data_IF_564041667078
#
_entry.id   IF_564041667078
#
_cell.length_a   1.000
_cell.length_b   1.000
_cell.length_c   1.000
_cell.angle_alpha   90.00
_cell.angle_beta   90.00
_cell.angle_gamma   90.00
#
_symmetry.space_group_name_H-M   'P 1'
#
loop_
_entity.id
_entity.type
_entity.pdbx_description
1 polymer ?
#
# COMPACT_ATOMS: atom_id res chain seq x y z
N UNK A 1 -29.24 -12.70 -15.27
CA UNK A 1 -29.40 -12.12 -13.83
C UNK A 1 -28.02 -13.11 -13.25
N UNK A 2 -28.64 -14.32 -13.18
CA UNK A 2 -27.43 -15.14 -12.47
C UNK A 2 -25.90 -15.03 -13.07
N UNK A 3 -25.53 -14.68 -14.14
CA UNK A 3 -24.09 -14.87 -14.91
C UNK A 3 -23.36 -13.53 -14.39
N UNK A 4 -24.31 -12.01 -14.09
CA UNK A 4 -23.28 -10.95 -13.86
C UNK A 4 -23.57 -11.26 -12.62
N UNK A 5 -24.88 -11.48 -11.76
CA UNK A 5 -24.24 -12.19 -10.43
C UNK A 5 -23.03 -12.66 -9.82
N UNK A 6 -22.79 -13.62 -10.58
CA UNK A 6 -21.10 -14.24 -10.53
C UNK A 6 -20.26 -13.35 -10.73
N UNK A 7 -20.21 -12.84 -11.61
CA UNK A 7 -19.04 -12.00 -12.11
C UNK A 7 -18.57 -11.00 -11.13
N UNK A 8 -19.94 -10.38 -10.41
CA UNK A 8 -19.66 -9.27 -9.21
C UNK A 8 -18.74 -9.79 -7.71
N UNK A 9 -20.01 -10.96 -7.54
CA UNK A 9 -19.25 -12.18 -6.43
C UNK A 9 -18.07 -12.32 -6.67
N UNK A 10 -17.47 -13.07 -7.67
CA UNK A 10 -16.02 -13.30 -7.84
C UNK A 10 -15.04 -12.12 -8.08
N UNK A 11 -15.48 -10.72 -8.83
CA UNK A 11 -14.63 -9.89 -8.72
C UNK A 11 -14.49 -9.42 -6.97
N UNK A 12 -15.73 -9.42 -6.27
CA UNK A 12 -15.62 -9.07 -4.95
C UNK A 12 -14.49 -9.58 -4.32
N UNK A 13 -14.90 -11.09 -4.33
CA UNK A 13 -13.92 -12.15 -3.63
C UNK A 13 -12.77 -11.76 -4.00
N UNK A 14 -12.14 -11.63 -5.44
CA UNK A 14 -10.96 -11.35 -6.07
C UNK A 14 -10.28 -10.19 -4.84
N UNK A 15 -11.03 -9.06 -5.29
CA UNK A 15 -10.50 -8.10 -4.77
C UNK A 15 -10.29 -7.87 -3.09
N UNK A 16 -11.53 -8.99 -2.29
CA UNK A 16 -10.94 -8.77 -1.32
C UNK A 16 -10.04 -10.02 -0.36
N UNK A 17 -10.03 -11.45 -1.56
CA UNK A 17 -8.92 -12.12 -1.33
C UNK A 17 -7.69 -11.90 -1.68
N UNK A 18 -7.46 -11.16 -3.09
CA UNK A 18 -6.07 -10.70 -3.71
C UNK A 18 -5.79 -9.90 -2.45
N UNK A 19 -6.48 -8.69 -1.98
CA UNK A 19 -5.66 -7.61 -0.90
C UNK A 19 -5.83 -7.90 0.39
N UNK A 20 -5.97 -9.07 0.68
CA UNK A 20 -6.01 -9.49 2.45
C UNK A 20 -5.52 -8.73 2.90
N UNK A 21 -4.10 -9.22 3.15
CA UNK A 21 -2.69 -8.36 3.79
C UNK A 21 -3.32 -6.97 4.29
N UNK A 22 -3.37 -6.06 2.95
CA UNK A 22 -3.71 -4.71 3.05
C UNK A 22 -4.87 -3.99 4.05
N UNK A 23 -5.87 -5.13 3.74
CA UNK A 23 -6.83 -4.77 4.63
C UNK A 23 -6.89 -5.48 5.64
N UNK A 24 -5.97 -6.48 6.15
CA UNK A 24 -6.13 -6.99 7.83
C UNK A 24 -5.13 -6.17 8.29
N UNK A 25 -3.75 -5.00 7.72
CA UNK A 25 -3.02 -3.57 7.94
C UNK A 25 -3.79 -2.63 8.17
N UNK A 26 -5.20 -2.31 7.33
CA UNK A 26 -6.17 -1.44 7.62
C UNK A 26 -7.11 -1.91 8.73
N UNK A 27 -7.29 -2.71 8.81
CA UNK A 27 -8.44 -3.18 10.11
C UNK A 27 -8.29 -2.81 11.10
N UNK A 28 -6.59 -3.42 11.35
CA UNK A 28 -5.95 -3.38 12.27
C UNK A 28 -5.35 -1.99 13.15
N UNK A 29 -5.27 -1.23 11.88
CA UNK A 29 -5.01 0.36 12.44
C UNK A 29 -5.82 1.28 12.54
N UNK A 30 -7.14 0.72 11.62
CA UNK A 30 -8.62 1.65 11.78
C UNK A 30 -9.51 1.26 13.34
N UNK A 31 -8.99 -0.46 13.70
CA UNK A 31 -9.27 -0.29 15.35
C UNK A 31 -8.36 0.21 16.39
N UNK A 32 -7.41 0.37 15.86
CA UNK A 32 -6.20 1.40 17.31
C UNK A 32 -6.72 2.72 16.80
N UNK A 33 -7.73 3.31 15.51
CA UNK A 33 -7.77 4.52 15.42
C UNK A 33 -5.97 5.25 15.12
N UNK A 34 -5.12 4.99 14.65
CA UNK A 34 -4.21 5.43 13.46
C UNK A 34 -4.60 5.21 11.97
N UNK A 35 -5.43 6.80 12.02
CA UNK A 35 -5.82 6.55 10.70
C UNK A 35 -4.90 7.49 9.44
N UNK A 36 -3.88 7.96 10.36
CA UNK A 36 -2.54 8.17 9.93
C UNK A 36 -1.71 6.98 8.77
N UNK A 37 -1.95 5.81 9.70
CA UNK A 37 -1.40 4.19 9.09
C UNK A 37 -2.12 4.44 7.94
N UNK A 38 -3.36 3.75 8.31
CA UNK A 38 -3.96 3.49 7.16
C UNK A 38 -4.18 4.15 6.09
N UNK A 39 -3.88 5.39 6.09
CA UNK A 39 -3.98 6.54 4.65
C UNK A 39 -2.52 6.08 4.15
N UNK A 40 -1.16 5.75 4.36
CA UNK A 40 -0.11 5.59 3.86
C UNK A 40 0.25 4.65 3.94
N UNK A 41 -0.85 3.46 4.61
CA UNK A 41 -0.37 2.07 4.31
C UNK A 41 -1.21 1.51 2.75
N UNK A 42 -2.56 2.30 2.43
CA UNK A 42 -3.13 2.13 1.76
C UNK A 42 -2.56 3.05 0.33
N UNK A 43 -2.25 4.37 0.34
CA UNK A 43 -1.68 4.74 -0.67
C UNK A 43 -0.32 4.18 -1.13
N UNK A 44 0.22 3.75 -0.22
CA UNK A 44 1.72 2.96 -0.30
C UNK A 44 1.49 1.38 -1.01
N UNK A 45 0.32 0.61 -0.79
CA UNK A 45 0.33 -0.44 -1.31
C UNK A 45 -0.16 0.02 -2.98
N UNK A 46 -0.53 0.60 -3.50
CA UNK A 46 -1.05 1.22 -4.85
C UNK A 46 0.33 2.05 -4.98
N UNK A 47 1.24 2.36 -4.52
CA UNK A 47 2.52 2.49 -5.21
C UNK A 47 3.28 1.40 -5.10
N UNK A 48 3.25 0.63 -4.03
CA UNK A 48 4.23 -0.80 -4.54
C UNK A 48 4.06 -1.34 -5.34
N UNK A 49 2.26 -1.80 -5.74
CA UNK A 49 1.81 -2.87 -6.84
C UNK A 49 2.75 -1.96 -8.16
N UNK A 50 2.19 -0.88 -8.50
CA UNK A 50 2.37 0.27 -9.92
C UNK A 50 3.91 0.02 -10.32
N UNK A 51 4.83 0.53 -8.92
CA UNK A 51 6.39 0.86 -9.08
C UNK A 51 7.07 -0.30 -8.48
N UNK A 52 6.62 -0.47 -7.13
CA UNK A 52 7.71 -1.57 -6.08
C UNK A 52 7.78 -3.19 -7.19
N UNK A 53 6.53 -3.81 -7.19
CA UNK A 53 6.25 -5.27 -7.76
C UNK A 53 5.94 -5.23 -9.65
N UNK A 54 5.72 -4.25 -10.19
CA UNK A 54 5.57 -4.00 -11.88
C UNK A 54 6.93 -3.51 -11.97
N UNK A 55 8.02 -3.04 -11.51
CA UNK A 55 8.94 -2.98 -11.53
C UNK A 55 10.45 -4.12 -11.38
N UNK A 56 9.98 -4.91 -10.39
CA UNK A 56 11.03 -5.79 -10.02
C UNK A 56 10.66 -7.00 -10.65
N UNK A 57 9.41 -7.22 -11.05
CA UNK A 57 8.56 -8.08 -12.06
C UNK A 57 9.48 -8.24 -13.68
N UNK A 58 9.04 -6.43 -13.98
CA UNK A 58 9.44 -6.35 -15.44
C UNK A 58 11.38 -6.35 -15.79
N UNK A 59 11.75 -5.92 -14.22
CA UNK A 59 13.63 -6.18 -14.23
C UNK A 59 14.47 -7.59 -14.53
N UNK A 60 13.20 -8.66 -13.60
CA UNK A 60 13.74 -10.12 -13.50
C UNK A 60 12.98 -10.59 -14.51
N UNK A 61 12.19 -10.51 -14.95
CA UNK A 61 11.57 -11.10 -16.08
C UNK A 61 12.52 -10.80 -17.63
N UNK A 62 12.84 -9.53 -17.77
CA UNK A 62 13.74 -8.73 -18.66
C UNK A 62 14.80 -9.56 -18.65
N UNK A 63 15.51 -9.59 -17.28
CA UNK A 63 17.27 -10.47 -16.94
C UNK A 63 17.05 -12.04 -17.73
N UNK A 64 15.80 -12.30 -16.40
CA UNK A 64 15.98 -13.68 -16.72
C UNK A 64 15.76 -14.36 -17.79
N UNK A 65 14.30 -14.04 -18.61
CA UNK A 65 13.78 -14.74 -19.99
C UNK A 65 14.97 -14.86 -21.04
N UNK A 66 16.48 -14.41 -21.46
CA UNK A 66 17.54 -14.75 -22.01
C UNK A 66 17.55 -16.34 -22.65
N UNK A 67 16.83 -17.10 -21.31
CA UNK A 67 16.97 -18.90 -22.37
C UNK A 67 16.89 -19.39 -21.14
N UNK A 68 15.69 -20.26 -20.25
CA UNK A 68 15.58 -21.10 -19.74
C UNK A 68 13.88 -21.50 -19.49
N UNK A 69 13.86 -22.76 -20.00
CA UNK A 69 12.63 -23.39 -19.29
C UNK A 69 12.10 -24.10 -18.33
N UNK A 70 10.99 -23.54 -17.63
CA UNK A 70 10.83 -24.54 -16.46
C UNK A 70 9.26 -24.56 -15.40
N UNK A 71 9.53 -25.87 -14.57
CA UNK A 71 8.67 -26.11 -14.04
C UNK A 71 7.37 -25.44 -12.98
N UNK A 72 6.11 -25.71 -12.78
CA UNK A 72 5.41 -24.47 -11.83
C UNK A 72 5.60 -25.71 -10.28
N UNK A 73 6.36 -25.57 -9.42
CA UNK A 73 6.12 -26.27 -8.18
C UNK A 73 4.91 -25.56 -7.24
N UNK A 74 4.55 -26.69 -6.95
CA UNK A 74 3.04 -26.73 -5.77
C UNK A 74 3.21 -26.16 -4.78
N UNK A 75 4.79 -26.38 -4.27
CA UNK A 75 5.17 -25.46 -2.65
C UNK A 75 4.77 -23.82 -3.35
N UNK A 76 4.28 -23.23 -4.56
CA UNK A 76 4.08 -21.67 -4.47
C UNK A 76 3.17 -21.25 -3.84
N UNK A 77 1.51 -22.29 -3.88
CA UNK A 77 0.84 -22.19 -2.90
C UNK A 77 0.55 -22.66 -1.29
N UNK A 78 1.67 -23.33 -1.08
CA UNK A 78 2.23 -23.35 0.39
C UNK A 78 3.12 -22.40 1.03
N UNK A 79 3.74 -21.85 -0.02
CA UNK A 79 4.51 -20.46 0.63
C UNK A 79 3.71 -19.32 0.50
N UNK A 80 2.55 -19.32 -0.22
CA UNK A 80 1.88 -18.03 -0.10
C UNK A 80 1.19 -17.80 0.93
N UNK A 81 0.14 -19.42 1.12
CA UNK A 81 -0.82 -18.97 2.49
C UNK A 81 0.02 -19.12 3.89
N UNK A 82 1.51 -19.55 3.74
CA UNK A 82 2.44 -19.33 4.62
C UNK A 82 2.69 -17.88 5.42
N UNK A 83 2.93 -17.07 3.87
CA UNK A 83 3.38 -15.81 4.05
C UNK A 83 2.55 -14.48 4.09
N UNK A 84 0.99 -14.87 3.95
CA UNK A 84 -0.49 -14.87 4.13
C UNK A 84 -0.55 -14.98 6.16
N UNK A 85 -0.67 -15.93 6.28
CA UNK A 85 -0.67 -16.59 7.98
C UNK A 85 0.54 -15.58 8.37
N UNK A 86 1.55 -15.60 8.15
CA UNK A 86 3.23 -14.84 8.82
C UNK A 86 2.48 -13.36 9.14
N UNK A 87 2.33 -12.72 7.98
CA UNK A 87 1.65 -11.28 7.78
C UNK A 87 0.52 -11.07 8.77
N UNK A 88 -0.71 -11.95 8.67
CA UNK A 88 -1.58 -11.83 9.39
C UNK A 88 -1.30 -11.82 10.80
N UNK A 89 -0.52 -13.25 11.89
CA UNK A 89 -0.04 -13.00 12.73
C UNK A 89 0.81 -11.54 13.45
N UNK A 90 1.73 -10.75 12.23
CA UNK A 90 2.78 -10.12 12.42
C UNK A 90 1.79 -8.50 12.35
N UNK A 91 1.22 -8.90 11.82
CA UNK A 91 0.34 -7.30 11.53
C UNK A 91 -0.14 -6.09 12.42
N UNK A 92 -0.63 -7.04 13.86
CA UNK A 92 -1.27 -6.31 15.02
C UNK A 92 0.07 -5.50 15.70
N UNK A 93 0.97 -6.08 15.62
CA UNK A 93 2.42 -5.58 16.39
C UNK A 93 3.34 -4.55 15.43
N UNK A 94 2.96 -5.18 14.24
CA UNK A 94 3.74 -4.28 13.14
C UNK A 94 3.33 -2.69 13.24
N UNK A 95 1.91 -2.55 12.98
CA UNK A 95 0.93 -1.76 13.15
C UNK A 95 1.55 -1.03 14.34
N UNK A 96 1.40 -1.16 15.37
CA UNK A 96 1.78 -0.47 16.61
C UNK A 96 2.99 -0.39 16.88
N UNK A 97 4.34 -1.06 16.12
CA UNK A 97 5.73 -0.75 16.16
C UNK A 97 6.41 0.84 15.23
N UNK A 98 5.11 0.52 13.88
CA UNK A 98 5.27 1.72 13.29
C UNK A 98 5.71 3.45 14.23
N UNK A 99 4.43 3.49 14.94
CA UNK A 99 4.40 4.78 15.81
C UNK A 99 5.91 4.86 16.52
N UNK A 100 5.94 3.79 17.52
CA UNK A 100 7.45 3.32 18.25
C UNK A 100 8.44 4.00 17.36
N UNK A 101 8.73 3.61 16.33
CA UNK A 101 9.87 3.36 14.89
C UNK A 101 10.18 4.57 14.86
N UNK A 102 9.02 5.58 14.37
CA UNK A 102 8.37 6.60 14.16
C UNK A 102 9.64 7.60 15.25
N UNK A 103 9.35 8.05 16.70
CA UNK A 103 9.49 8.09 17.34
C UNK A 103 11.40 8.12 17.70
N UNK A 104 11.45 6.50 17.89
CA UNK A 104 12.97 6.43 18.33
C UNK A 104 13.68 6.51 16.83
N UNK A 105 13.23 6.33 15.78
CA UNK A 105 14.18 6.28 14.17
C UNK A 105 13.97 7.85 14.15
N UNK A 106 13.33 8.64 14.37
CA UNK A 106 13.10 9.92 13.96
C UNK A 106 12.71 9.91 12.51
N UNK A 107 12.25 9.00 12.02
CA UNK A 107 11.71 9.22 10.47
C UNK A 107 9.95 9.27 10.87
N UNK A 108 9.53 9.83 9.75
CA UNK A 108 7.99 9.95 9.45
C UNK A 108 7.30 9.12 9.64
N UNK A 109 5.86 8.59 10.04
CA UNK A 109 5.08 7.86 10.08
C UNK A 109 4.57 7.37 8.62
N UNK A 110 4.44 8.58 7.70
CA UNK A 110 4.55 8.42 5.70
C UNK A 110 5.67 7.70 5.62
N UNK A 111 6.70 7.80 5.92
CA UNK A 111 7.98 7.14 4.97
C UNK A 111 7.80 5.51 5.32
N UNK A 112 7.62 5.24 6.51
CA UNK A 112 7.89 3.91 7.25
C UNK A 112 6.25 3.25 6.69
N UNK A 113 5.08 4.04 6.69
CA UNK A 113 4.04 3.39 5.97
C UNK A 113 4.20 3.14 4.79
N UNK A 114 4.40 4.18 3.84
CA UNK A 114 4.74 3.95 2.65
C UNK A 114 5.69 2.89 1.69
N UNK A 115 7.14 2.95 2.75
CA UNK A 115 7.96 2.12 2.28
C UNK A 115 8.25 0.76 3.25
N UNK A 116 8.22 1.02 4.42
CA UNK A 116 8.67 -0.28 5.32
C UNK A 116 7.78 -1.31 5.41
N UNK A 117 6.13 -0.71 5.80
CA UNK A 117 4.95 -1.42 6.09
C UNK A 117 4.92 -2.01 4.94
N UNK A 118 4.72 -1.62 3.57
CA UNK A 118 4.56 -2.22 2.40
C UNK A 118 5.60 -2.96 1.59
N UNK A 119 6.67 -3.26 1.79
CA UNK A 119 7.90 -4.38 1.15
C UNK A 119 7.57 -5.54 2.05
N UNK A 120 7.18 -5.37 3.60
CA UNK A 120 6.40 -6.19 4.77
C UNK A 120 4.88 -6.95 3.80
N UNK A 121 3.92 -5.67 3.88
CA UNK A 121 2.55 -6.01 3.89
C UNK A 121 2.48 -6.49 2.04
N UNK A 122 2.97 -6.21 0.97
CA UNK A 122 3.46 -6.70 0.15
C UNK A 122 3.97 -7.35 -0.21
N UNK A 123 4.99 -8.64 0.40
CA UNK A 123 6.10 -9.24 0.14
C UNK A 123 5.38 -10.33 -0.78
N UNK A 124 4.13 -11.31 -0.53
CA UNK A 124 3.56 -12.10 -0.77
C UNK A 124 3.11 -11.73 -2.54
N UNK A 125 2.73 -10.60 -2.56
CA UNK A 125 2.64 -10.32 -4.38
C UNK A 125 3.77 -10.65 -4.83
N UNK A 126 4.59 -9.36 -4.21
CA UNK A 126 5.66 -8.90 -5.09
C UNK A 126 6.70 -10.67 -5.22
N UNK A 127 6.83 -10.88 -4.50
CA UNK A 127 7.20 -12.65 -4.46
C UNK A 127 6.86 -13.56 -5.87
N UNK A 128 5.14 -13.43 -5.69
CA UNK A 128 4.21 -14.45 -7.22
C UNK A 128 4.67 -13.21 -8.12
N UNK A 129 4.76 -12.13 -8.34
CA UNK A 129 4.67 -11.37 -9.65
C UNK A 129 6.35 -11.86 -10.17
N UNK A 130 6.95 -11.16 -9.35
CA UNK A 130 8.27 -11.94 -9.47
C UNK A 130 8.82 -12.86 -10.02
N UNK A 131 8.14 -14.16 -9.86
CA UNK A 131 8.03 -15.80 -9.80
C UNK A 131 7.24 -15.59 -11.34
N UNK A 132 6.22 -15.12 -11.52
CA UNK A 132 5.80 -15.18 -12.88
C UNK A 132 6.32 -14.46 -13.74
N UNK A 133 6.98 -13.27 -13.63
CA UNK A 133 8.07 -12.80 -14.45
C UNK A 133 8.92 -13.65 -15.39
N UNK A 134 9.85 -14.21 -14.18
CA UNK A 134 10.90 -15.19 -14.12
C UNK A 134 10.17 -16.55 -15.09
N UNK A 135 9.04 -16.83 -15.49
CA UNK A 135 8.36 -18.25 -15.97
C UNK A 135 7.67 -17.44 -17.19
N UNK A 136 8.70 -16.14 -17.68
CA UNK A 136 8.17 -15.72 -18.80
C UNK A 136 6.40 -15.18 -18.89
N UNK A 137 5.69 -15.19 -17.85
CA UNK A 137 4.33 -14.62 -18.08
C UNK A 137 4.38 -12.99 -17.63
N UNK A 138 4.70 -12.59 -18.08
CA UNK A 138 4.67 -11.05 -18.08
C UNK A 138 3.26 -10.12 -17.97
N UNK A 139 2.52 -11.13 -18.94
CA UNK A 139 1.11 -10.65 -18.50
C UNK A 139 0.16 -11.07 -17.36
N UNK A 140 1.01 -11.95 -16.71
CA UNK A 140 0.14 -12.57 -15.57
C UNK A 140 0.94 -11.60 -14.32
N UNK A 141 1.92 -10.77 -14.06
CA UNK A 141 2.99 -10.18 -13.19
C UNK A 141 1.92 -8.94 -13.51
N UNK A 142 1.47 -8.34 -14.61
CA UNK A 142 0.73 -7.02 -14.99
C UNK A 142 -0.88 -7.23 -14.07
N UNK A 143 -1.05 -7.92 -14.11
CA UNK A 143 -2.41 -8.32 -14.00
C UNK A 143 -2.38 -8.57 -12.10
N UNK A 144 -1.30 -9.12 -11.63
CA UNK A 144 -1.39 -8.97 -10.29
C UNK A 144 -0.54 -7.08 -9.77
N UNK A 145 -0.03 -7.15 -10.46
CA UNK A 145 0.62 -5.71 -9.96
C UNK A 145 -0.46 -4.34 -10.04
N UNK A 146 -0.92 -4.21 -11.33
CA UNK A 146 -2.37 -3.49 -12.58
C UNK A 146 -3.55 -3.55 -11.71
N UNK A 147 -3.48 -5.21 -11.30
CA UNK A 147 -4.81 -5.53 -10.76
C UNK A 147 -5.22 -5.51 -9.42
N UNK A 148 -3.81 -5.70 -8.57
CA UNK A 148 -3.89 -5.10 -7.31
C UNK A 148 -4.58 -3.92 -6.83
N UNK A 149 -3.25 -2.92 -7.50
CA UNK A 149 -3.45 -1.29 -7.23
C UNK A 149 -4.79 -0.80 -7.55
N UNK A 150 -5.53 -0.95 -8.64
CA UNK A 150 -6.70 -0.88 -9.11
C UNK A 150 -8.06 -1.73 -7.98
N UNK A 151 -8.08 -2.10 -7.23
CA UNK A 151 -8.67 -2.79 -6.66
C UNK A 151 -8.40 -2.80 -4.98
N UNK A 152 -7.49 -1.91 -4.89
CA UNK A 152 -7.64 -1.45 -3.51
C UNK A 152 -7.82 0.27 -3.47
N UNK A 153 -7.00 0.83 -5.00
CA UNK A 153 -7.76 2.24 -4.83
C UNK A 153 -9.24 2.09 -5.19
N UNK A 154 -10.33 0.98 -6.04
CA UNK A 154 -11.23 1.69 -6.50
C UNK A 154 -12.35 0.48 -5.48
N UNK A 155 -11.98 -0.72 -4.45
CA UNK A 155 -12.44 -1.43 -3.26
C UNK A 155 -11.91 -0.93 -1.80
N UNK A 156 -10.86 -1.20 -2.33
CA UNK A 156 -10.40 -1.67 0.06
C UNK A 156 -10.24 -0.07 0.05
N UNK A 157 -10.06 1.11 -0.39
CA UNK A 157 -9.73 2.23 -0.12
C UNK A 157 -11.15 3.01 0.35
N UNK A 158 -12.81 2.92 -0.48
CA UNK A 158 -13.57 3.23 -0.21
C UNK A 158 -14.37 2.13 0.90
N UNK A 159 -13.85 1.24 0.87
CA UNK A 159 -14.09 -0.19 2.04
C UNK A 159 -14.00 0.93 3.63
N UNK A 160 -11.92 0.91 3.36
CA UNK A 160 -11.83 1.72 5.03
C UNK A 160 -12.69 2.62 5.00
N UNK A 161 -12.89 3.27 4.20
CA UNK A 161 -14.09 5.34 4.40
C UNK A 161 -14.85 4.46 5.23
N UNK A 162 -15.64 3.60 4.81
CA UNK A 162 -16.47 3.49 5.13
C UNK A 162 -16.63 3.05 6.32
N UNK A 163 -16.02 1.91 6.74
CA UNK A 163 -15.71 1.31 7.80
C UNK A 163 -15.32 2.53 8.95
N UNK A 164 -14.22 2.91 8.65
CA UNK A 164 -14.21 4.24 9.92
C UNK A 164 -15.02 4.57 10.35
N UNK A 165 -16.45 5.17 9.37
CA UNK A 165 -17.81 6.13 9.14
C UNK A 165 -18.22 5.19 10.41
N UNK A 166 -18.79 3.80 10.27
CA UNK A 166 -19.44 2.91 11.49
C UNK A 166 -19.00 2.61 12.22
N UNK A 167 -17.12 3.09 12.44
CA UNK A 167 -16.28 3.01 14.22
C UNK A 167 -16.01 4.18 14.59
N UNK A 168 -17.08 5.29 14.57
CA UNK A 168 -17.48 6.72 14.45
C UNK A 168 -15.65 7.35 14.56
N UNK A 169 -15.13 7.10 13.72
CA UNK A 169 -13.77 8.04 13.14
C UNK A 169 -13.59 8.49 11.59
N UNK A 170 -13.61 10.13 12.19
CA UNK A 170 -13.46 10.88 10.79
C UNK A 170 -12.73 10.44 9.85
N UNK A 171 -12.80 9.44 8.95
CA UNK A 171 -11.41 9.39 8.19
C UNK A 171 -11.96 10.10 6.65
N UNK A 172 -11.12 11.10 6.20
CA UNK A 172 -11.18 11.62 4.81
C UNK A 172 -9.92 10.78 3.96
N UNK A 173 -10.25 11.22 2.73
CA UNK A 173 -9.22 10.89 1.29
C UNK A 173 -8.36 11.93 0.95
N UNK A 174 -8.48 12.78 2.11
CA UNK A 174 -7.44 14.11 2.28
C UNK A 174 -6.21 14.08 2.33
N UNK A 175 -5.32 13.88 0.52
CA UNK A 175 -3.95 14.06 0.65
C UNK A 175 -3.51 15.16 0.80
N UNK A 176 -1.70 15.38 0.47
CA UNK A 176 -1.27 16.88 0.17
C UNK A 176 -1.02 16.63 -1.00
N UNK A 177 -0.30 17.83 -1.43
CA UNK A 177 0.25 17.77 -2.89
C UNK A 177 1.49 17.23 -3.05
N UNK A 178 1.92 16.43 -2.11
CA UNK A 178 3.59 15.44 -2.35
C UNK A 178 2.50 14.10 -2.80
N UNK A 179 1.96 14.06 -1.91
CA UNK A 179 1.14 12.35 -1.60
C UNK A 179 -0.16 12.24 -3.05
N UNK A 180 -0.76 13.59 -3.35
CA UNK A 180 -1.35 13.42 -4.52
C UNK A 180 -0.51 13.08 -5.73
N UNK A 181 0.47 14.24 -6.07
CA UNK A 181 1.29 14.10 -6.73
C UNK A 181 2.38 12.61 -7.25
N UNK A 182 2.50 12.32 -5.79
CA UNK A 182 3.49 11.14 -6.47
C UNK A 182 2.44 9.94 -6.81
N UNK A 183 1.62 9.66 -6.52
CA UNK A 183 0.35 8.51 -7.07
C UNK A 183 0.60 8.95 -8.43
N UNK A 184 -0.24 10.69 -8.91
CA UNK A 184 -0.47 11.10 -10.24
C UNK A 184 0.74 10.64 -10.75
N UNK A 185 2.41 11.05 -10.33
CA UNK A 185 3.37 10.50 -11.03
C UNK A 185 3.74 9.59 -11.40
N UNK A 186 3.21 8.32 -10.43
CA UNK A 186 3.50 6.94 -10.64
C UNK A 186 2.72 6.79 -11.26
N UNK A 187 1.29 6.91 -11.55
CA UNK A 187 -0.11 6.38 -12.75
C UNK A 187 1.02 6.85 -14.37
N UNK A 188 1.59 8.06 -14.00
CA UNK A 188 2.03 8.41 -15.36
C UNK A 188 2.98 7.93 -16.42
N UNK A 189 3.77 7.55 -14.90
CA UNK A 189 5.49 6.92 -15.76
C UNK A 189 4.97 5.70 -15.66
N UNK A 190 3.94 4.94 -15.07
CA UNK A 190 3.83 3.38 -15.10
C UNK A 190 2.80 3.40 -16.45
N UNK A 191 1.96 4.23 -16.83
CA UNK A 191 1.39 4.52 -17.71
C UNK A 191 1.94 4.25 -19.29
N UNK A 192 2.97 5.72 -20.12
CA UNK A 192 3.84 5.72 -20.89
C UNK A 192 5.09 4.33 -20.63
N UNK A 193 5.51 3.91 -19.27
CA UNK A 193 6.30 2.83 -19.22
C UNK A 193 5.83 1.52 -20.13
N UNK A 194 3.86 1.43 -19.81
CA UNK A 194 3.70 0.13 -20.56
C UNK A 194 2.95 -0.07 -21.79
N UNK A 195 2.57 1.78 -22.72
CA UNK A 195 2.16 1.85 -23.52
C UNK A 195 2.51 1.37 -24.92
N UNK A 196 3.81 0.83 -24.83
CA UNK A 196 4.31 0.18 -26.14
C UNK A 196 3.90 -1.26 -26.48
N UNK A 197 3.58 -1.77 -24.96
CA UNK A 197 3.16 -2.97 -25.18
C UNK A 197 4.47 -3.82 -25.10
N UNK A 198 5.81 -3.95 -25.05
CA UNK A 198 7.04 -4.36 -24.66
C UNK A 198 7.14 -4.15 -23.33
N UNK A 199 7.89 -5.54 -23.10
CA UNK A 199 8.58 -5.67 -21.38
C UNK A 199 10.40 -5.51 -21.96
N UNK A 200 11.02 -4.92 -21.43
CA UNK A 200 12.11 -4.59 -21.05
C UNK A 200 13.02 -4.34 -19.78
N UNK A 201 14.01 -4.79 -19.04
CA UNK A 201 14.46 -5.03 -18.13
C UNK A 201 14.65 -3.42 -17.69
N UNK A 202 14.99 -2.30 -18.90
CA UNK A 202 14.68 -1.08 -18.41
C UNK A 202 14.00 0.03 -18.07
N UNK A 203 12.71 -1.03 -18.60
CA UNK A 203 10.85 -0.44 -18.02
C UNK A 203 11.20 -0.47 -16.73
N UNK A 204 11.65 -1.70 -16.17
CA UNK A 204 11.72 -2.18 -14.88
C UNK A 204 12.69 -1.24 -13.79
N UNK A 205 13.56 -0.85 -14.46
CA UNK A 205 14.67 0.06 -13.56
C UNK A 205 14.31 1.64 -13.05
N UNK A 206 13.18 2.06 -14.31
CA UNK A 206 12.54 3.25 -14.38
C UNK A 206 11.65 3.36 -13.39
N UNK A 207 11.11 2.63 -12.87
CA UNK A 207 9.71 1.84 -11.98
C UNK A 207 10.56 2.30 -10.40
N UNK A 208 11.21 1.11 -10.70
CA UNK A 208 12.35 0.93 -9.34
C UNK A 208 13.15 2.49 -9.01
N UNK A 209 13.39 3.31 -9.93
CA UNK A 209 14.01 4.19 -9.45
C UNK A 209 13.07 5.60 -9.19
N UNK A 210 11.65 5.74 -9.84
CA UNK A 210 10.65 6.18 -9.42
C UNK A 210 10.20 6.15 -8.00
N UNK A 211 10.04 5.26 -7.72
CA UNK A 211 10.14 4.27 -6.12
C UNK A 211 10.97 4.82 -5.63
N UNK A 212 12.16 4.77 -5.85
CA UNK A 212 13.16 4.92 -4.64
C UNK A 212 13.16 6.40 -4.62
N UNK A 213 13.05 7.55 -5.79
CA UNK A 213 12.74 9.05 -5.30
C UNK A 213 11.63 9.56 -4.72
N UNK A 214 10.36 8.84 -4.88
CA UNK A 214 9.24 8.84 -3.80
C UNK A 214 9.33 8.69 -2.79
N UNK A 215 10.05 7.38 -2.12
CA UNK A 215 10.46 7.28 -1.18
C UNK A 215 11.85 8.26 -0.46
N UNK A 216 12.44 8.34 -1.60
CA UNK A 216 13.35 9.68 -0.91
C UNK A 216 12.81 10.88 -0.35
N UNK A 217 11.44 11.27 -1.03
CA UNK A 217 10.77 12.55 -1.05
C UNK A 217 9.78 12.36 0.19
N UNK A 218 9.31 11.25 0.52
CA UNK A 218 8.62 11.02 2.00
C UNK A 218 9.93 11.10 2.80
N UNK A 219 11.28 10.36 2.94
CA UNK A 219 11.68 10.34 3.93
C UNK A 219 12.19 12.01 4.53
N UNK A 220 12.68 12.56 3.34
CA UNK A 220 13.22 13.94 3.59
C UNK A 220 11.67 14.59 4.19
N UNK A 221 10.27 15.04 3.76
CA UNK A 221 9.23 15.30 4.55
C UNK A 221 9.26 14.06 5.85
N UNK A 222 9.57 15.36 6.56
CA UNK A 222 9.07 14.68 7.79
C UNK A 222 8.08 15.70 8.48
N UNK A 223 6.99 14.50 8.11
CA UNK A 223 5.52 15.21 8.71
C UNK A 223 5.29 14.80 10.26
N UNK A 224 4.93 15.89 11.03
CA UNK A 224 4.91 15.94 12.47
C UNK A 224 3.60 15.11 12.49
N UNK A 225 3.42 14.12 13.86
CA UNK A 225 2.69 13.79 14.18
C UNK A 225 1.25 14.65 14.47
N UNK A 226 0.29 14.76 13.51
CA UNK A 226 -0.30 16.10 13.83
C UNK A 226 -1.30 15.06 14.91
N UNK A 227 -1.15 15.17 16.21
CA UNK A 227 -1.53 15.42 17.37
C UNK A 227 -2.87 16.62 17.35
N UNK A 228 -3.67 16.12 16.06
CA UNK A 228 -5.00 17.22 15.88
C UNK A 228 -5.80 17.03 17.65
N UNK A 229 -5.52 16.60 18.55
CA UNK A 229 -5.97 16.79 19.95
C UNK A 229 -5.19 17.69 20.67
N UNK A 230 -3.93 18.39 20.26
CA UNK A 230 -3.60 19.85 20.37
C UNK A 230 -4.79 21.09 20.41
N UNK A 231 -5.71 20.98 19.85
CA UNK A 231 -6.80 22.00 19.63
C UNK A 231 -7.92 22.18 20.39
N UNK A 232 -7.72 21.04 21.59
CA UNK A 232 -8.55 21.09 22.73
C UNK A 232 -8.51 21.56 23.97
N UNK A 233 -7.07 21.95 23.71
CA UNK A 233 -5.82 21.66 25.08
C UNK A 233 -6.10 23.46 25.04
N UNK A 234 -5.70 23.98 23.98
CA UNK A 234 -5.79 25.94 23.90
C UNK A 234 -7.10 26.20 24.83
N UNK A 235 -8.04 25.83 23.89
CA UNK A 235 -9.47 26.02 24.27
C UNK A 235 -10.04 25.91 26.21
N UNK A 236 -9.55 26.17 27.09
CA UNK A 236 -9.22 25.14 28.75
C UNK A 236 -8.59 25.82 29.48
N UNK A 237 -8.21 26.91 28.99
CA UNK A 237 -8.00 27.80 29.62
C UNK A 237 -9.24 28.57 30.56
N UNK A 238 -9.74 28.20 31.35
CA UNK A 238 -11.11 28.36 31.89
C UNK A 238 -11.09 30.39 31.90
N UNK A 239 -11.30 31.28 31.54
CA UNK A 239 -11.90 32.28 31.43
C UNK A 239 -12.48 32.81 32.68
N UNK A 240 -12.63 31.71 33.29
CA UNK A 240 -13.69 31.87 34.63
C UNK A 240 -12.94 32.60 35.59
N UNK A 241 -11.82 32.62 35.58
CA UNK A 241 -10.79 33.31 36.71
C UNK A 241 -10.73 34.67 36.54
N UNK A 242 -11.39 35.76 35.79
CA UNK A 242 -11.26 36.72 35.33
C UNK A 242 -12.21 37.69 35.50
N UNK A 243 -13.52 37.29 35.87
CA UNK A 243 -14.51 37.63 36.31
C UNK A 243 -15.00 37.60 37.60
N UNK A 244 -14.32 37.31 38.82
CA UNK A 244 -14.51 37.35 39.98
C UNK A 244 -13.77 37.97 40.75
N UNK A 245 -13.10 39.14 40.23
CA UNK A 245 -12.64 39.75 41.05
C UNK A 245 -11.84 41.63 40.48
N UNK A 246 -13.15 42.03 40.13
CA UNK A 246 -12.89 43.45 40.28
C UNK A 246 -14.42 44.38 40.98
#
# INVERSE_FOLDING_TARGET
MFYIFLITVGGLLNATCGNVTELIIAIFALSSNKIVVVKYSLLGSILSNILLVLGTSLLCGGIANLKVEQKYDRNGIAWLVGMTVFIVVLSEYVVDTIEDASDSWGLSVSFLSIILLLIVGNAAEHAGAIVFAFKNKLDISLAVALGSATQIAMFVVPLCVIIAWIIPINMDLNFNLLETGSLALAIIVTGFTLQDGTSHYMKGVVLLLCYIVIGACFFVQRTPFNNQADVTNITLKPATNAVLSA
#
